data_IF_404605940555
#
_entry.id   IF_404605940555
#
_cell.length_a   1.000
_cell.length_b   1.000
_cell.length_c   1.000
_cell.angle_alpha   90.00
_cell.angle_beta   90.00
_cell.angle_gamma   90.00
#
_symmetry.space_group_name_H-M   'P 1'
#
loop_
_entity.id
_entity.type
_entity.pdbx_description
1 polymer ?
#
# COMPACT_ATOMS: atom_id res chain seq x y z
N UNK A 1 -6.63 16.74 19.71
CA UNK A 1 -6.83 15.10 19.23
C UNK A 1 -6.18 14.62 18.14
N UNK A 2 -5.17 13.68 18.34
CA UNK A 2 -4.79 13.47 16.51
C UNK A 2 -5.63 12.29 16.03
N UNK A 3 -6.15 12.63 14.95
CA UNK A 3 -7.11 11.76 14.10
C UNK A 3 -5.82 10.75 13.28
N UNK A 4 -6.25 9.50 13.15
CA UNK A 4 -6.09 8.15 13.07
C UNK A 4 -6.35 8.19 11.60
N UNK A 5 -5.53 7.70 10.68
CA UNK A 5 -6.15 7.72 9.04
C UNK A 5 -5.19 5.74 9.13
N UNK A 6 -6.12 5.00 8.86
CA UNK A 6 -5.74 3.76 8.35
C UNK A 6 -5.60 4.00 6.98
N UNK A 7 -4.94 3.43 6.50
CA UNK A 7 -4.83 3.14 5.07
C UNK A 7 -3.90 1.42 4.44
N UNK A 8 -5.12 0.96 3.55
CA UNK A 8 -5.60 0.05 3.00
C UNK A 8 -4.34 0.11 1.95
N UNK A 9 -3.28 -1.12 1.84
CA UNK A 9 -2.23 -1.21 0.71
C UNK A 9 -1.53 -2.13 0.04
N UNK A 10 -1.28 -2.73 -1.00
CA UNK A 10 -0.17 -3.64 -1.38
C UNK A 10 0.53 -3.10 -1.82
N UNK A 11 1.91 -3.83 -1.95
CA UNK A 11 3.10 -3.41 -2.28
C UNK A 11 3.15 -3.48 -3.97
N UNK A 12 2.58 -4.16 -4.50
CA UNK A 12 2.27 -4.42 -5.97
C UNK A 12 1.09 -3.36 -6.84
N UNK A 13 1.00 -2.72 -6.12
CA UNK A 13 0.49 -1.69 -6.61
C UNK A 13 0.94 0.13 -6.60
N UNK A 14 0.63 0.09 -7.72
CA UNK A 14 1.78 1.44 -8.08
C UNK A 14 0.75 3.16 -7.55
N UNK A 15 -0.70 2.62 -7.63
CA UNK A 15 -1.38 3.84 -6.97
C UNK A 15 -1.24 3.89 -5.56
N UNK A 16 -1.08 2.47 -5.02
CA UNK A 16 -0.37 2.94 -3.50
C UNK A 16 0.46 3.37 -3.07
N UNK A 17 2.03 3.11 -3.79
CA UNK A 17 2.79 3.51 -4.05
C UNK A 17 2.75 5.43 -3.94
N UNK A 18 2.09 5.99 -4.76
CA UNK A 18 2.02 7.13 -5.07
C UNK A 18 0.78 8.00 -4.15
N UNK A 19 0.39 6.88 -3.82
CA UNK A 19 -0.38 7.97 -2.75
C UNK A 19 0.08 7.54 -1.39
N UNK A 20 0.95 7.36 -1.01
CA UNK A 20 1.93 6.97 -0.03
C UNK A 20 2.32 8.28 0.27
N UNK A 21 2.84 8.98 -0.35
CA UNK A 21 3.73 10.45 -0.84
C UNK A 21 2.54 11.26 -0.40
N UNK A 22 1.52 11.40 -0.79
CA UNK A 22 0.75 12.50 -0.90
C UNK A 22 -0.40 12.02 0.87
N UNK A 23 -0.11 11.04 1.18
CA UNK A 23 -0.54 10.86 2.72
C UNK A 23 0.69 11.11 3.98
N UNK A 24 1.93 10.81 3.36
CA UNK A 24 2.61 11.11 4.30
C UNK A 24 2.90 12.66 4.52
N UNK A 25 2.67 13.44 3.93
CA UNK A 25 2.49 15.02 3.25
C UNK A 25 1.70 15.56 4.08
N UNK A 26 0.35 14.75 3.96
CA UNK A 26 -0.66 15.25 4.71
C UNK A 26 -0.94 15.13 6.08
N UNK A 27 0.05 14.02 6.69
CA UNK A 27 -0.06 13.86 7.99
C UNK A 27 0.75 14.55 8.88
N UNK A 28 1.98 14.90 7.98
CA UNK A 28 2.67 16.14 8.68
C UNK A 28 1.94 17.21 8.75
N UNK A 29 1.55 17.93 7.78
CA UNK A 29 0.55 18.84 7.43
C UNK A 29 -0.42 19.36 8.90
N UNK A 30 -0.98 18.01 9.65
CA UNK A 30 -2.07 17.92 9.73
C UNK A 30 -1.66 17.07 11.65
N UNK A 31 -0.66 16.58 11.42
CA UNK A 31 -0.23 15.63 12.73
C UNK A 31 -1.14 14.77 12.78
N UNK A 32 -1.65 14.24 11.56
CA UNK A 32 -2.76 12.89 12.04
C UNK A 32 -1.81 11.49 12.20
N UNK A 33 -2.22 10.64 12.53
CA UNK A 33 -1.27 9.52 12.96
C UNK A 33 -2.07 8.50 11.68
N UNK A 34 -0.90 7.98 10.98
CA UNK A 34 -0.96 7.05 10.01
C UNK A 34 -1.12 5.28 10.49
N UNK A 35 -1.79 4.81 9.97
CA UNK A 35 -2.18 2.81 10.47
C UNK A 35 -1.72 2.28 8.97
N UNK A 36 -0.48 1.75 9.05
CA UNK A 36 -1.11 0.68 7.66
C UNK A 36 -1.59 -0.37 7.87
N UNK A 37 -2.18 -0.80 7.10
CA UNK A 37 -2.57 -2.15 6.97
C UNK A 37 -2.50 -2.67 5.54
N UNK A 38 -2.30 -3.98 5.86
CA UNK A 38 -2.29 -4.80 4.58
C UNK A 38 -3.53 -5.20 4.25
N UNK A 39 -2.97 -4.91 2.33
CA UNK A 39 -4.65 -5.68 1.19
C UNK A 39 -3.96 -6.39 0.34
N UNK A 40 -4.21 -7.61 0.15
CA UNK A 40 -3.83 -8.28 -0.91
C UNK A 40 -4.55 -8.11 -2.33
N UNK A 41 -4.10 -7.79 -2.80
CA UNK A 41 -5.14 -7.57 -4.67
C UNK A 41 -5.18 -9.11 -5.12
N UNK A 42 -4.14 -9.66 -4.63
CA UNK A 42 -4.43 -11.26 -5.26
C UNK A 42 -3.99 -12.46 -4.41
N UNK A 43 -5.04 -12.47 -3.33
CA UNK A 43 -5.30 -13.38 -2.22
C UNK A 43 -5.98 -14.47 -2.82
N UNK A 44 -7.02 -14.65 -3.88
CA UNK A 44 -7.33 -15.69 -4.16
C UNK A 44 -5.98 -16.70 -4.95
N UNK A 45 -4.97 -15.84 -5.59
CA UNK A 45 -3.95 -16.90 -6.43
C UNK A 45 -3.10 -17.65 -4.92
N UNK A 46 -3.04 -17.28 -3.66
CA UNK A 46 -2.60 -17.96 -2.83
C UNK A 46 -2.62 -19.47 -2.65
N UNK A 47 -4.14 -19.97 -3.21
CA UNK A 47 -4.29 -21.32 -3.25
C UNK A 47 -3.63 -21.85 -4.70
N UNK A 48 -3.43 -21.25 -5.64
CA UNK A 48 -2.79 -21.94 -6.90
C UNK A 48 -1.26 -22.14 -6.87
N UNK A 49 -0.80 -23.31 -6.63
CA UNK A 49 0.48 -23.70 -6.27
C UNK A 49 1.48 -23.46 -7.90
N UNK A 50 2.10 -22.41 -7.92
CA UNK A 50 2.96 -22.26 -9.38
C UNK A 50 3.80 -21.07 -9.39
N UNK A 51 4.84 -21.13 -10.27
CA UNK A 51 5.48 -19.73 -10.24
C UNK A 51 4.53 -18.64 -10.56
N UNK A 52 5.47 -17.24 -9.79
CA UNK A 52 4.80 -15.77 -9.97
C UNK A 52 4.75 -15.54 -11.32
N UNK A 53 3.09 -15.33 -11.74
CA UNK A 53 3.03 -14.87 -13.57
C UNK A 53 3.65 -13.56 -12.91
N UNK A 54 4.25 -13.54 -14.70
CA UNK A 54 4.73 -12.19 -15.24
C UNK A 54 3.29 -10.91 -14.91
N UNK A 55 3.72 -9.72 -14.78
CA UNK A 55 2.69 -8.55 -14.47
C UNK A 55 1.78 -8.64 -15.55
N UNK A 56 0.45 -8.68 -16.10
CA UNK A 56 -0.19 -9.03 -16.76
C UNK A 56 0.34 -7.58 -17.83
N UNK A 57 1.18 -8.13 -19.19
CA UNK A 57 1.45 -7.15 -19.82
C UNK A 57 -0.08 -7.03 -20.78
N UNK A 58 0.08 -6.09 -20.99
CA UNK A 58 -1.15 -6.17 -22.88
C UNK A 58 -1.23 -4.64 -22.79
N UNK A 59 -1.67 -4.27 -24.08
CA UNK A 59 -2.59 -2.93 -24.17
C UNK A 59 -2.52 -1.97 -23.19
N UNK A 60 -3.82 -2.87 -22.69
CA UNK A 60 -4.36 -1.99 -21.75
C UNK A 60 -4.23 -1.39 -20.50
N UNK A 61 -2.78 -2.44 -19.99
CA UNK A 61 -2.07 -2.16 -19.20
C UNK A 61 -0.85 -1.17 -19.08
N UNK A 62 0.03 -1.29 -20.23
CA UNK A 62 0.69 0.05 -20.72
C UNK A 62 -0.55 0.88 -21.19
N UNK A 63 -1.34 1.22 -21.50
CA UNK A 63 -2.40 2.33 -21.70
C UNK A 63 -2.24 3.13 -20.53
N UNK A 64 -2.63 1.81 -19.58
CA UNK A 64 -2.62 2.23 -17.99
C UNK A 64 -1.44 3.60 -17.61
N UNK A 65 -0.49 2.64 -17.41
CA UNK A 65 0.93 3.57 -17.19
C UNK A 65 1.38 4.32 -17.60
N UNK A 66 1.42 4.27 -19.28
CA UNK A 66 1.28 5.55 -20.19
C UNK A 66 0.84 6.66 -19.78
N UNK A 67 -0.62 6.59 -19.59
CA UNK A 67 -1.77 7.59 -19.80
C UNK A 67 -1.80 7.96 -17.93
N UNK A 68 -1.76 7.19 -16.91
CA UNK A 68 -2.12 7.25 -15.69
C UNK A 68 -1.03 7.51 -14.52
N UNK A 69 0.03 6.31 -14.56
CA UNK A 69 0.84 6.53 -14.01
C UNK A 69 2.24 7.28 -13.95
N UNK A 70 2.77 7.10 -15.28
CA UNK A 70 4.25 7.99 -15.00
C UNK A 70 3.50 9.38 -15.24
N UNK A 71 2.46 10.46 -15.56
CA UNK A 71 2.06 11.19 -15.64
C UNK A 71 1.69 11.69 -14.40
N UNK A 72 1.42 10.66 -12.89
CA UNK A 72 0.91 11.34 -11.90
C UNK A 72 2.38 11.43 -11.29
N UNK A 73 3.04 9.98 -11.43
CA UNK A 73 4.76 10.13 -10.58
C UNK A 73 5.76 10.91 -11.31
N UNK A 74 5.78 11.51 -12.82
CA UNK A 74 6.35 13.01 -12.96
C UNK A 74 5.59 13.68 -12.00
N UNK A 75 4.33 14.36 -11.86
CA UNK A 75 4.05 15.39 -11.04
C UNK A 75 4.44 15.62 -9.58
N UNK A 76 4.81 13.72 -8.88
CA UNK A 76 5.03 13.87 -7.56
C UNK A 76 6.72 14.27 -7.46
N UNK A 77 7.39 13.96 -8.50
CA UNK A 77 8.67 13.91 -8.91
C UNK A 77 9.36 12.49 -8.56
N UNK A 78 8.54 11.20 -8.61
CA UNK A 78 8.78 10.11 -8.31
C UNK A 78 9.01 9.28 -9.93
N UNK A 79 10.37 8.39 -10.13
CA UNK A 79 10.99 7.52 -10.44
C UNK A 79 10.36 6.40 -10.11
N UNK A 80 9.51 5.65 -11.10
CA UNK A 80 8.99 4.77 -11.41
C UNK A 80 8.33 3.78 -12.40
N UNK A 81 8.98 2.41 -12.43
CA UNK A 81 8.84 1.67 -14.03
C UNK A 81 7.72 0.57 -13.81
N UNK A 82 7.29 0.47 -15.34
CA UNK A 82 6.85 -0.62 -15.13
C UNK A 82 6.79 -2.11 -14.71
N UNK A 83 6.90 -3.22 -13.52
CA UNK A 83 7.16 -4.24 -13.45
C UNK A 83 7.29 -4.80 -14.12
N UNK A 84 8.44 -6.00 -14.61
CA UNK A 84 8.57 -7.26 -15.02
C UNK A 84 7.16 -8.58 -14.75
N UNK A 85 7.03 -8.50 -12.62
CA UNK A 85 6.58 -9.25 -12.40
C UNK A 85 5.50 -9.12 -11.79
N UNK A 86 5.01 -10.17 -11.29
CA UNK A 86 3.70 -10.30 -10.73
C UNK A 86 3.80 -11.24 -9.50
N UNK A 87 4.89 -10.69 -8.21
CA UNK A 87 4.81 -11.28 -6.50
C UNK A 87 3.29 -11.64 -5.83
N UNK A 88 3.46 -12.37 -4.73
CA UNK A 88 2.64 -12.95 -4.06
C UNK A 88 3.32 -11.84 -2.80
N UNK A 89 1.96 -11.25 -2.55
CA UNK A 89 2.73 -9.99 -1.60
C UNK A 89 2.49 -10.33 0.23
N UNK A 90 2.09 -11.98 0.39
CA UNK A 90 1.82 -12.22 1.58
C UNK A 90 3.11 -11.96 2.18
N UNK A 91 4.90 -12.58 2.07
CA UNK A 91 5.68 -12.43 2.44
C UNK A 91 5.98 -10.96 2.99
N UNK A 92 5.84 -10.01 1.84
CA UNK A 92 6.29 -8.91 2.08
C UNK A 92 4.83 -8.20 3.36
N UNK A 93 3.81 -8.40 3.09
CA UNK A 93 2.86 -8.33 4.53
C UNK A 93 3.78 -8.22 5.75
N UNK A 94 3.74 -9.70 5.61
CA UNK A 94 3.84 -10.35 6.85
C UNK A 94 5.55 -9.38 7.36
N UNK A 95 6.63 -9.49 6.44
CA UNK A 95 7.70 -8.59 7.34
C UNK A 95 7.70 -7.36 7.33
N UNK A 96 6.74 -6.74 6.53
CA UNK A 96 6.28 -5.66 7.14
C UNK A 96 5.54 -5.41 8.67
N UNK A 97 4.83 -6.23 8.75
CA UNK A 97 3.94 -6.31 10.07
C UNK A 97 5.33 -6.30 11.26
N UNK A 98 6.19 -7.34 11.18
CA UNK A 98 7.03 -7.38 11.99
C UNK A 98 8.33 -6.26 12.06
N UNK A 99 8.71 -5.34 10.91
CA UNK A 99 9.29 -4.10 10.83
C UNK A 99 8.32 -3.09 11.67
N UNK A 100 6.83 -3.07 11.45
CA UNK A 100 6.07 -2.22 12.30
C UNK A 100 6.21 -2.67 14.44
N UNK A 101 6.29 -3.60 14.30
CA UNK A 101 6.35 -4.23 15.71
C UNK A 101 7.79 -3.80 16.67
N UNK A 102 9.05 -3.95 15.21
CA UNK A 102 10.38 -2.93 15.68
C UNK A 102 10.69 -1.74 15.05
N UNK A 103 9.42 -0.68 14.90
CA UNK A 103 9.21 0.50 15.22
C UNK A 103 10.06 1.34 13.83
N UNK A 104 10.39 0.52 12.68
CA UNK A 104 11.12 0.46 11.26
C UNK A 104 10.36 0.67 9.77
N UNK A 105 8.80 0.23 10.15
CA UNK A 105 7.69 0.42 8.70
C UNK A 105 8.04 0.78 7.98
N UNK A 106 7.90 2.36 8.26
CA UNK A 106 7.96 3.54 7.21
C UNK A 106 9.85 2.96 6.54
N UNK A 107 10.50 2.65 7.31
CA UNK A 107 12.10 2.82 6.31
C UNK A 107 11.31 1.25 5.05
N UNK A 108 10.79 0.32 5.98
CA UNK A 108 10.66 -1.08 5.77
C UNK A 108 9.78 -0.37 4.36
N UNK A 109 8.85 -0.73 3.88
CA UNK A 109 7.89 -0.36 3.46
C UNK A 109 8.69 0.83 2.14
N UNK A 110 8.91 1.51 1.97
CA UNK A 110 9.94 2.21 1.36
C UNK A 110 11.10 1.59 0.53
N UNK A 111 11.74 0.44 1.30
CA UNK A 111 12.42 -0.60 0.67
C UNK A 111 11.28 -1.32 -0.02
N UNK A 112 10.16 -1.73 0.18
CA UNK A 112 9.20 -2.95 -0.62
C UNK A 112 9.07 -2.10 -1.91
N UNK A 113 8.65 -1.07 -1.60
CA UNK A 113 7.92 -0.39 -2.99
C UNK A 113 9.43 -0.04 -4.43
N UNK A 114 10.56 0.58 -3.63
CA UNK A 114 11.58 0.45 -4.51
C UNK A 114 12.51 -0.34 -4.99
N UNK A 115 12.04 -1.50 -4.33
CA UNK A 115 12.53 -3.13 -4.92
C UNK A 115 11.51 -3.36 -6.15
N UNK A 116 10.40 -3.41 -5.42
CA UNK A 116 9.38 -3.54 -6.74
C UNK A 116 9.44 -2.59 -8.01
N UNK A 117 9.35 -1.47 -7.51
CA UNK A 117 8.77 -0.34 -9.07
C UNK A 117 10.09 0.62 -9.29
N UNK A 118 11.37 0.12 -8.81
CA UNK A 118 12.75 0.43 -9.36
C UNK A 118 13.53 0.10 -9.80
N UNK A 119 13.47 -1.15 -8.95
CA UNK A 119 14.93 -2.17 -9.14
C UNK A 119 14.00 -3.35 -9.68
N UNK A 120 13.08 -3.71 -10.13
CA UNK A 120 12.30 -4.20 -10.59
C UNK A 120 12.84 -5.96 -9.88
N UNK A 121 12.50 -5.99 -8.67
CA UNK A 121 13.12 -7.21 -7.92
C UNK A 121 11.68 -8.02 -7.14
N UNK A 122 11.89 -8.91 -7.13
CA UNK A 122 10.23 -9.76 -6.32
C UNK A 122 10.54 -9.91 -4.95
N UNK A 123 9.79 -9.12 -4.81
CA UNK A 123 9.62 -8.85 -3.09
C UNK A 123 8.62 -9.90 -2.69
N UNK A 124 8.42 -11.49 -3.18
CA UNK A 124 7.83 -12.10 -3.04
C UNK A 124 8.84 -13.58 -2.33
N UNK A 125 10.11 -13.01 -3.05
CA UNK A 125 11.15 -13.78 -2.84
C UNK A 125 11.86 -13.79 -0.81
N UNK A 126 12.14 -14.81 -0.49
CA UNK A 126 12.78 -14.30 0.96
C UNK A 126 14.07 -13.85 0.99
N UNK A 127 14.99 -14.30 -0.38
CA UNK A 127 16.21 -13.84 -0.73
C UNK A 127 16.28 -11.91 -0.15
N UNK A 128 15.21 -11.54 -0.72
CA UNK A 128 15.51 -9.63 -1.43
C UNK A 128 14.64 -9.57 0.26
N UNK A 129 13.48 -10.02 0.49
CA UNK A 129 12.89 -9.40 2.14
C UNK A 129 14.33 -9.40 2.98
N UNK A 130 15.46 -10.38 3.17
CA UNK A 130 15.99 -10.13 3.69
C UNK A 130 17.23 -9.34 3.74
N UNK A 131 17.75 -8.71 2.02
CA UNK A 131 18.22 -8.08 2.04
C UNK A 131 17.69 -6.28 2.27
N UNK A 132 15.94 -6.37 1.94
CA UNK A 132 15.67 -5.36 2.65
C UNK A 132 15.83 -4.69 3.83
N UNK A 133 15.32 -5.92 4.83
CA UNK A 133 15.21 -6.19 6.56
C UNK A 133 16.89 -5.47 6.60
N UNK A 134 17.94 -5.82 6.27
CA UNK A 134 19.47 -5.45 6.36
C UNK A 134 19.64 -4.47 5.87
N UNK A 135 18.99 -3.58 5.07
CA UNK A 135 19.20 -2.12 4.81
C UNK A 135 18.32 -1.32 5.46
N UNK A 136 17.30 -1.87 6.17
CA UNK A 136 16.69 -0.73 7.41
C UNK A 136 17.68 -1.01 9.17
N UNK A 137 18.60 -1.75 8.79
CA UNK A 137 19.05 -2.48 10.82
C UNK A 137 18.61 -3.46 11.29
N UNK A 138 17.78 -4.30 10.25
CA UNK A 138 16.65 -5.66 11.15
C UNK A 138 18.03 -6.55 10.81
N UNK A 139 17.42 -7.60 11.25
CA UNK A 139 18.75 -9.32 11.40
C UNK A 139 18.06 -9.91 10.38
N UNK A 140 18.18 -10.34 9.10
CA UNK A 140 17.98 -11.31 7.61
C UNK A 140 17.54 -12.73 8.71
N UNK A 141 18.11 -12.90 9.58
CA UNK A 141 18.39 -14.40 9.83
C UNK A 141 16.83 -14.82 11.05
N UNK A 142 16.78 -12.96 11.85
CA UNK A 142 15.28 -13.40 12.88
C UNK A 142 14.47 -13.20 11.79
N UNK A 143 14.49 -12.30 10.04
CA UNK A 143 13.29 -12.29 9.45
C UNK A 143 12.80 -13.54 9.08
N UNK A 144 13.78 -14.24 8.28
CA UNK A 144 13.08 -15.80 8.21
C UNK A 144 12.93 -16.98 8.79
N UNK A 145 13.46 -16.55 10.20
CA UNK A 145 12.55 -16.98 11.05
C UNK A 145 10.81 -16.97 11.66
N UNK A 146 11.13 -15.57 11.13
CA UNK A 146 9.46 -14.89 11.54
C UNK A 146 8.44 -15.47 10.54
N UNK A 147 9.14 -15.08 8.80
CA UNK A 147 8.39 -15.83 7.81
C UNK A 147 8.15 -17.21 7.38
N UNK A 148 9.11 -18.39 8.32
CA UNK A 148 9.35 -19.69 8.04
C UNK A 148 8.03 -20.62 9.18
N UNK A 149 7.67 -19.19 10.41
CA UNK A 149 6.96 -19.98 11.36
C UNK A 149 5.64 -18.93 10.85
N UNK A 150 5.14 -18.17 10.06
CA UNK A 150 4.44 -17.27 9.86
C UNK A 150 3.88 -16.68 10.86
N UNK A 151 4.68 -15.93 12.16
CA UNK A 151 4.35 -15.17 13.22
C UNK A 151 3.63 -14.31 12.83
N UNK A 152 3.74 -13.55 11.73
CA UNK A 152 2.83 -12.14 11.51
C UNK A 152 1.83 -12.74 10.93
N UNK A 153 1.38 -13.27 10.55
CA UNK A 153 0.08 -14.42 9.50
C UNK A 153 -1.48 -13.48 9.99
N UNK A 154 -1.49 -13.87 11.37
CA UNK A 154 -2.73 -13.65 12.24
C UNK A 154 -2.73 -11.82 11.70
N UNK A 155 -1.39 -11.52 12.10
CA UNK A 155 -2.08 -9.57 12.17
C UNK A 155 -2.31 -9.07 10.82
N UNK A 156 -1.77 -10.03 9.41
CA UNK A 156 -2.20 -9.50 8.17
C UNK A 156 -3.79 -10.38 8.08
N UNK A 157 -4.09 -11.12 8.79
CA UNK A 157 -5.38 -11.56 8.45
C UNK A 157 -6.32 -10.82 9.47
N UNK A 158 -6.13 -10.22 10.57
CA UNK A 158 -6.98 -8.79 11.37
C UNK A 158 -7.05 -7.78 10.15
N UNK A 159 -5.97 -7.27 9.35
CA UNK A 159 -6.11 -6.12 8.64
C UNK A 159 -7.19 -6.28 7.37
N UNK A 160 -7.08 -7.78 6.67
CA UNK A 160 -7.82 -8.28 5.48
C UNK A 160 -8.90 -8.13 6.20
N UNK A 161 -9.63 -8.70 7.58
CA UNK A 161 -10.61 -9.05 7.91
C UNK A 161 -11.31 -7.45 8.04
N UNK A 162 -10.31 -6.65 8.89
CA UNK A 162 -11.10 -4.91 9.07
C UNK A 162 -11.04 -4.46 7.68
N UNK A 163 -10.49 -4.56 6.36
CA UNK A 163 -10.62 -4.31 4.97
C UNK A 163 -11.87 -4.59 5.07
N UNK A 164 -12.43 -6.09 4.97
CA UNK A 164 -14.10 -6.89 4.53
C UNK A 164 -15.06 -5.71 5.58
N UNK A 165 -14.70 -5.43 7.08
CA UNK A 165 -15.95 -4.84 7.30
C UNK A 165 -16.14 -3.00 6.60
N UNK A 166 -15.04 -2.86 6.60
CA UNK A 166 -14.81 -1.21 5.50
C UNK A 166 -15.52 -1.43 4.17
N UNK A 167 -15.42 -2.55 3.76
CA UNK A 167 -16.18 -2.81 1.94
C UNK A 167 -15.28 -2.30 1.09
N UNK A 168 -13.71 -2.79 1.64
CA UNK A 168 -12.77 -2.10 0.73
C UNK A 168 -12.80 -3.17 -0.22
N UNK A 169 -12.42 -2.70 -1.33
CA UNK A 169 -12.79 -3.44 -3.00
C UNK A 169 -11.56 -2.96 -3.41
N UNK A 170 -10.92 -2.09 -3.64
CA UNK A 170 -9.98 -1.44 -3.75
C UNK A 170 -8.61 -0.63 -3.37
N UNK A 171 -7.19 -0.49 -3.43
CA UNK A 171 -6.34 0.27 -2.76
C UNK A 171 -5.53 1.13 -3.71
N UNK A 172 -5.26 2.59 -3.22
CA UNK A 172 -5.55 2.31 -1.92
C UNK A 172 -6.64 3.18 -1.06
N UNK A 173 -6.92 2.84 -0.77
CA UNK A 173 -8.40 2.70 0.19
C UNK A 173 -7.97 3.52 1.92
N UNK A 174 -8.45 4.83 2.00
CA UNK A 174 -7.71 5.29 3.36
C UNK A 174 -9.51 5.63 5.01
N UNK A 175 -9.33 5.15 5.39
CA UNK A 175 -10.37 5.08 6.57
C UNK A 175 -9.40 6.79 7.69
N UNK A 176 -10.87 7.14 7.59
CA UNK A 176 -10.51 8.78 8.57
C UNK A 176 -12.14 8.69 8.91
N UNK A 177 -11.57 8.64 10.04
CA UNK A 177 -12.98 8.68 11.98
C UNK A 177 -14.57 7.71 10.70
N UNK A 178 -13.98 6.83 10.40
CA UNK A 178 -15.10 5.77 10.01
C UNK A 178 -15.74 5.61 8.52
N UNK A 179 -14.95 6.90 8.17
CA UNK A 179 -15.42 7.21 6.27
C UNK A 179 -14.56 6.63 5.63
N UNK A 180 -14.62 6.07 4.69
CA UNK A 180 -13.59 5.67 3.69
C UNK A 180 -13.86 6.31 2.20
N UNK A 181 -12.54 6.82 2.30
CA UNK A 181 -11.91 7.21 0.59
C UNK A 181 -11.29 6.66 -0.04
N UNK A 182 -11.77 6.22 -1.39
CA UNK A 182 -11.41 4.93 -2.12
C UNK A 182 -10.51 5.29 -3.00
N UNK A 183 -9.28 4.99 -3.29
CA UNK A 183 -8.33 5.37 -4.93
C UNK A 183 -7.12 6.19 -4.29
N UNK A 184 -6.30 6.44 -5.03
CA UNK A 184 -4.97 7.60 -4.82
C UNK A 184 -6.29 8.71 -4.51
N UNK A 185 -5.82 9.45 -3.25
CA UNK A 185 -5.88 10.88 -3.32
C UNK A 185 -4.88 11.93 -3.35
N UNK A 186 -5.55 13.40 -4.11
CA UNK A 186 -4.76 14.33 -3.66
C UNK A 186 -4.06 14.45 -2.46
N UNK A 187 -3.08 15.05 -1.64
CA UNK A 187 -2.79 15.97 -0.47
C UNK A 187 -3.55 16.59 -0.03
N UNK A 188 -4.10 17.72 -0.64
CA UNK A 188 -5.38 18.37 -0.52
C UNK A 188 -6.15 18.12 -0.28
N UNK A 189 -7.06 17.72 -0.91
CA UNK A 189 -7.86 16.06 -0.12
C UNK A 189 -7.94 15.35 0.97
N UNK A 190 -7.13 14.75 1.31
CA UNK A 190 -6.27 13.91 2.79
C UNK A 190 -6.52 15.28 3.71
N UNK A 191 -5.91 16.39 3.65
CA UNK A 191 -5.83 17.09 4.51
C UNK A 191 -7.46 18.15 4.76
N UNK A 192 -8.10 17.66 3.76
CA UNK A 192 -9.50 18.73 3.92
C UNK A 192 -10.20 17.62 5.18
N UNK A 193 -10.07 16.24 4.44
CA UNK A 193 -10.70 15.55 5.11
C UNK A 193 -10.61 14.94 6.45
N UNK A 194 -8.93 14.98 6.81
CA UNK A 194 -8.62 14.90 8.29
C UNK A 194 -8.95 16.23 9.25
N UNK A 195 -9.09 17.45 8.52
CA UNK A 195 -9.34 18.55 9.28
C UNK A 195 -10.96 19.02 9.48
N UNK A 196 -11.79 18.03 8.65
CA UNK A 196 -13.00 17.87 9.16
C UNK A 196 -13.20 16.61 10.01
N UNK A 197 -12.30 15.93 10.01
CA UNK A 197 -12.48 14.68 11.61
C UNK A 197 -11.93 15.11 12.40
N UNK A 198 -10.85 16.21 12.71
CA UNK A 198 -10.78 16.63 13.79
C UNK A 198 -12.05 17.89 14.40
N UNK A 199 -12.59 18.46 12.88
CA UNK A 199 -13.63 19.40 13.59
C UNK A 199 -15.06 18.50 14.03
N UNK A 200 -15.18 17.38 13.77
CA UNK A 200 -16.44 16.34 14.06
C UNK A 200 -17.27 16.25 13.06
N UNK A 201 -16.95 16.90 12.03
CA UNK A 201 -17.97 17.49 10.95
C UNK A 201 -17.33 16.43 9.54
N UNK A 202 -16.65 15.26 9.87
CA UNK A 202 -16.59 14.58 8.37
C UNK A 202 -17.76 13.86 8.35
N UNK A 203 -18.72 13.78 7.01
CA UNK A 203 -19.40 13.03 6.76
C UNK A 203 -19.53 12.70 5.42
N UNK A 204 -20.62 12.02 5.08
CA UNK A 204 -20.76 10.98 3.70
C UNK A 204 -20.94 12.09 2.76
N UNK A 205 -21.54 13.29 3.03
CA UNK A 205 -21.82 14.21 1.97
C UNK A 205 -20.56 15.58 2.00
N UNK A 206 -19.44 15.21 2.58
CA UNK A 206 -18.57 16.11 3.02
C UNK A 206 -17.30 15.52 1.97
N UNK A 207 -17.71 14.40 1.87
CA UNK A 207 -16.54 13.14 0.99
C UNK A 207 -16.96 13.46 -0.45
N UNK A 208 -17.86 14.19 -1.04
CA UNK A 208 -18.07 14.21 -2.12
C UNK A 208 -17.46 15.01 -2.80
N UNK A 209 -15.89 14.90 -2.95
CA UNK A 209 -14.94 15.33 -3.37
C UNK A 209 -14.94 14.93 -4.77
N UNK A 210 -14.92 15.29 -5.87
CA UNK A 210 -14.18 15.23 -7.33
C UNK A 210 -12.91 14.00 -7.38
N UNK A 211 -13.73 12.57 -7.48
CA UNK A 211 -12.75 11.79 -7.90
C UNK A 211 -12.20 11.70 -9.12
N UNK A 212 -10.93 11.54 -8.66
CA UNK A 212 -9.82 11.06 -9.94
C UNK A 212 -10.80 10.03 -10.59
N UNK A 213 -10.88 9.91 -12.13
CA UNK A 213 -11.33 8.82 -12.36
C UNK A 213 -10.28 7.79 -12.78
N UNK A 214 -10.08 6.73 -11.72
CA UNK A 214 -9.67 6.15 -11.87
C UNK A 214 -10.55 4.58 -11.93
N UNK A 215 -10.53 4.60 -13.18
CA UNK A 215 -11.20 3.53 -14.06
C UNK A 215 -11.01 2.03 -13.85
N UNK A 216 -10.53 1.40 -12.70
CA UNK A 216 -10.43 0.19 -12.87
C UNK A 216 -11.53 -0.81 -13.02
N UNK A 217 -11.73 -1.05 -14.09
CA UNK A 217 -13.19 -1.59 -14.75
C UNK A 217 -12.84 -2.94 -14.06
N UNK A 218 -13.60 -3.55 -12.94
CA UNK A 218 -14.23 -4.64 -13.30
C UNK A 218 -13.70 -5.47 -14.25
N UNK A 219 -13.37 -6.62 -14.39
CA UNK A 219 -13.57 -7.55 -15.15
C UNK A 219 -12.58 -8.98 -14.27
#
# INVERSE_FOLDING_TARGET
MSVIIQVFSDYVCPYCYLGEIALQRAAEATGAIIVHRAYQLRESQLQESGPPKLAPGGERMNAIWENTIYPMANRLGVDIHQPSRSPLTRLAHEAAAWARQLGVLDLFQRQLFNAFFIEDRDIGELSVLKQLAWNVGLNPNELEKVLAEHQMAEEVEEDLMIARTYNITTVPSFVIAGHVLSGVQDESVLIKAIKLAIAGELGAEALKLPHLPVNIARS
#
